data_IF_171024827640
#
_entry.id   IF_171024827640
#
_cell.length_a   1.000
_cell.length_b   1.000
_cell.length_c   1.000
_cell.angle_alpha   90.00
_cell.angle_beta   90.00
_cell.angle_gamma   90.00
#
_symmetry.space_group_name_H-M   'P 1'
#
loop_
_entity.id
_entity.type
_entity.pdbx_description
1 polymer ?
#
# COMPACT_ATOMS: atom_id res chain seq x y z
N UNK A 1 10.94 45.49 4.63
CA UNK A 1 10.23 44.42 4.52
C UNK A 1 10.32 44.22 2.93
N UNK A 2 10.80 43.37 2.36
CA UNK A 2 11.67 42.07 2.84
C UNK A 2 12.12 41.79 0.41
N UNK A 3 13.04 41.41 0.80
CA UNK A 3 14.41 41.45 0.06
C UNK A 3 13.69 39.41 -0.64
N UNK A 4 13.69 39.81 -2.20
CA UNK A 4 14.19 38.16 -2.60
C UNK A 4 15.38 37.65 -3.10
N UNK A 5 16.12 37.03 -1.92
CA UNK A 5 17.77 36.62 -2.72
C UNK A 5 17.38 35.52 -2.12
N UNK A 6 18.09 34.64 -3.10
CA UNK A 6 18.46 32.84 -2.59
C UNK A 6 17.82 32.27 -4.50
N UNK A 7 18.26 31.81 -5.24
CA UNK A 7 19.46 31.30 -5.79
C UNK A 7 19.95 30.25 -4.73
N UNK A 8 19.35 28.80 -5.35
CA UNK A 8 19.33 27.73 -4.58
C UNK A 8 19.09 26.94 -6.08
N UNK A 9 19.48 26.80 -6.82
CA UNK A 9 19.58 25.68 -8.03
C UNK A 9 19.96 24.06 -7.22
N UNK A 10 18.82 23.78 -6.69
CA UNK A 10 18.78 22.39 -5.84
C UNK A 10 18.67 21.35 -6.81
N UNK A 11 19.67 20.74 -7.44
CA UNK A 11 19.51 19.45 -8.01
C UNK A 11 19.57 18.72 -6.65
N UNK A 12 18.19 18.29 -6.86
CA UNK A 12 17.68 16.88 -5.89
C UNK A 12 18.10 15.71 -6.47
N UNK A 13 19.38 15.52 -6.98
CA UNK A 13 19.88 13.99 -7.21
C UNK A 13 19.80 12.99 -6.18
N UNK A 14 18.70 12.21 -6.42
CA UNK A 14 18.66 10.59 -6.11
C UNK A 14 19.79 10.46 -5.13
N UNK A 15 19.17 10.70 -3.73
CA UNK A 15 19.91 9.58 -2.23
C UNK A 15 18.23 9.52 -1.95
N UNK A 16 17.40 8.26 -2.65
CA UNK A 16 16.23 7.68 -1.99
C UNK A 16 16.65 6.72 -1.34
N UNK A 17 16.50 7.47 0.10
CA UNK A 17 16.71 6.34 1.00
C UNK A 17 15.15 5.71 1.18
N UNK A 18 15.25 4.30 0.88
CA UNK A 18 14.30 3.57 -0.18
C UNK A 18 13.40 3.21 1.47
N UNK A 19 12.66 4.13 1.53
CA UNK A 19 11.66 3.74 3.10
C UNK A 19 10.45 3.71 2.97
N UNK A 20 9.80 2.51 2.64
CA UNK A 20 8.87 2.06 2.15
C UNK A 20 7.69 2.54 3.75
N UNK A 21 6.40 3.16 3.42
CA UNK A 21 5.87 3.85 4.63
C UNK A 21 4.87 2.11 4.54
N UNK A 22 5.01 2.12 5.72
CA UNK A 22 4.17 0.56 6.00
C UNK A 22 3.03 1.65 6.49
N UNK A 23 1.80 0.69 5.90
CA UNK A 23 0.48 0.53 5.61
C UNK A 23 -0.79 -0.23 6.08
N UNK A 24 -1.35 -0.52 6.93
CA UNK A 24 -2.33 -1.51 7.55
C UNK A 24 -3.82 -1.34 6.22
N UNK A 25 -4.25 -2.63 6.15
CA UNK A 25 -5.66 -2.09 5.05
C UNK A 25 -5.87 -3.23 5.25
N UNK A 26 -7.58 -3.14 5.50
CA UNK A 26 -8.41 -4.44 6.07
C UNK A 26 -9.33 -4.72 4.99
N UNK A 27 -8.77 -6.39 4.70
CA UNK A 27 -9.53 -7.24 4.07
C UNK A 27 -10.72 -7.81 4.47
N UNK A 28 -12.05 -7.47 4.41
CA UNK A 28 -13.39 -8.24 4.53
C UNK A 28 -13.74 -8.58 3.84
N UNK A 29 -14.06 -10.24 3.68
CA UNK A 29 -14.46 -11.04 3.34
C UNK A 29 -15.30 -12.01 4.13
N UNK A 30 -16.41 -12.44 3.49
CA UNK A 30 -17.45 -13.62 4.28
C UNK A 30 -16.29 -15.01 4.08
N UNK A 31 -16.14 -15.87 4.87
CA UNK A 31 -15.84 -16.97 4.74
C UNK A 31 -16.26 -18.27 5.24
N UNK A 32 -17.57 -17.84 5.42
CA UNK A 32 -18.81 -18.68 5.19
C UNK A 32 -19.73 -18.36 4.92
N UNK A 33 -20.62 -19.32 4.05
CA UNK A 33 -22.41 -19.45 3.28
C UNK A 33 -22.23 -19.15 2.08
N UNK A 34 -23.28 -18.60 1.52
CA UNK A 34 -23.51 -18.76 0.11
C UNK A 34 -22.44 -17.90 -0.57
N UNK A 35 -21.64 -16.78 -0.17
CA UNK A 35 -20.43 -16.11 -0.75
C UNK A 35 -19.26 -16.63 -0.64
N UNK A 36 -18.75 -18.01 0.04
CA UNK A 36 -17.45 -17.89 0.24
C UNK A 36 -17.12 -18.52 -1.41
N UNK A 37 -17.13 -19.46 -2.34
CA UNK A 37 -16.38 -18.73 -3.21
C UNK A 37 -16.05 -17.40 -4.21
N UNK A 38 -16.85 -16.32 -3.88
CA UNK A 38 -16.57 -15.23 -4.39
C UNK A 38 -15.79 -14.50 -3.72
N UNK A 39 -15.78 -14.55 -2.54
CA UNK A 39 -14.95 -14.14 -1.57
C UNK A 39 -13.45 -14.71 -1.68
N UNK A 40 -13.44 -15.88 -1.81
CA UNK A 40 -12.02 -16.43 -2.05
C UNK A 40 -11.52 -16.24 -3.13
N UNK A 41 -12.19 -15.95 -4.20
CA UNK A 41 -11.49 -15.68 -5.50
C UNK A 41 -11.14 -14.18 -5.50
N UNK A 42 -11.88 -13.13 -4.88
CA UNK A 42 -11.87 -11.86 -4.81
C UNK A 42 -10.57 -11.60 -3.19
N UNK A 43 -10.52 -12.40 -2.33
CA UNK A 43 -9.37 -12.26 -1.49
C UNK A 43 -8.17 -12.61 -2.14
N UNK A 44 -8.09 -13.73 -2.96
CA UNK A 44 -6.79 -14.44 -3.64
C UNK A 44 -6.18 -13.09 -4.78
N UNK A 45 -7.32 -12.39 -5.17
CA UNK A 45 -6.93 -10.99 -5.81
C UNK A 45 -6.60 -10.01 -5.38
N UNK A 46 -6.83 -9.20 -4.01
CA UNK A 46 -6.30 -8.61 -3.21
C UNK A 46 -5.09 -9.21 -2.57
N UNK A 47 -4.62 -9.97 -2.44
CA UNK A 47 -3.61 -10.80 -1.72
C UNK A 47 -2.88 -10.71 -2.74
N UNK A 48 -2.69 -11.03 -4.23
CA UNK A 48 -1.88 -10.86 -5.52
C UNK A 48 -1.47 -9.62 -5.26
N UNK A 49 -2.40 -8.62 -5.69
CA UNK A 49 -2.30 -7.16 -5.50
C UNK A 49 -1.06 -6.46 -4.66
N UNK A 50 -1.80 -6.92 -3.28
CA UNK A 50 -0.46 -6.41 -2.16
C UNK A 50 0.68 -7.18 -2.23
N UNK A 51 1.08 -8.02 -2.70
CA UNK A 51 2.47 -8.54 -3.11
C UNK A 51 3.31 -7.63 -4.10
N UNK A 52 2.11 -7.75 -5.55
CA UNK A 52 2.90 -6.62 -6.49
C UNK A 52 3.12 -5.85 -6.22
N UNK A 53 2.22 -4.94 -5.29
CA UNK A 53 2.72 -3.44 -4.84
C UNK A 53 3.94 -3.31 -3.53
N UNK A 54 3.88 -4.30 -2.98
CA UNK A 54 5.33 -4.79 -1.84
C UNK A 54 6.73 -5.29 -2.45
N UNK A 55 6.35 -5.71 -3.54
CA UNK A 55 7.71 -6.27 -4.41
C UNK A 55 8.03 -4.73 -5.41
N UNK A 56 6.99 -4.16 -5.93
CA UNK A 56 7.29 -3.00 -6.18
C UNK A 56 8.28 -1.81 -5.58
N UNK A 57 9.44 -1.56 -6.26
CA UNK A 57 10.64 -0.79 -5.90
C UNK A 57 9.88 0.46 -5.67
N UNK A 58 9.47 1.24 -6.62
CA UNK A 58 9.08 2.49 -7.14
C UNK A 58 7.75 2.73 -5.73
N UNK A 59 6.91 2.21 -5.58
CA UNK A 59 5.60 2.14 -5.10
C UNK A 59 5.84 2.98 -3.86
N UNK A 60 7.20 3.16 -2.94
CA UNK A 60 6.81 3.96 -1.95
C UNK A 60 6.35 3.44 -0.24
N UNK A 61 5.92 2.50 -0.74
CA UNK A 61 4.87 1.93 0.38
C UNK A 61 4.81 0.39 0.56
N UNK A 62 4.57 0.16 1.97
CA UNK A 62 4.41 -1.40 2.27
C UNK A 62 2.85 -1.44 2.84
N UNK A 63 1.93 -1.98 2.06
CA UNK A 63 0.89 -2.78 2.54
C UNK A 63 0.80 -3.77 3.43
N UNK A 64 0.13 -3.87 4.34
CA UNK A 64 -0.10 -4.62 5.79
C UNK A 64 -1.58 -5.45 5.85
N UNK A 65 -1.98 -6.63 5.33
CA UNK A 65 -3.21 -6.78 5.28
C UNK A 65 -3.83 -7.24 6.76
N UNK A 66 -4.71 -6.95 7.12
CA UNK A 66 -5.69 -7.11 8.43
C UNK A 66 -6.80 -7.59 7.59
N UNK A 67 -6.59 -9.27 8.34
CA UNK A 67 -7.82 -9.96 7.24
C UNK A 67 -9.31 -10.08 8.98
N UNK A 68 -10.27 -9.99 8.38
CA UNK A 68 -11.54 -9.90 9.31
C UNK A 68 -12.80 -10.66 8.40
N UNK A 69 -13.26 -11.45 9.25
CA UNK A 69 -14.78 -12.05 8.61
C UNK A 69 -15.97 -10.95 9.38
N UNK A 70 -16.77 -10.71 8.39
CA UNK A 70 -17.86 -10.22 9.04
C UNK A 70 -18.85 -11.02 10.18
N UNK A 71 -18.55 -12.34 9.83
CA UNK A 71 -19.07 -13.30 11.29
C UNK A 71 -18.32 -12.85 12.85
N UNK A 72 -17.36 -12.29 12.47
CA UNK A 72 -16.94 -12.41 13.88
C UNK A 72 -16.21 -10.89 14.60
#
# INVERSE_FOLDING_TARGET
MPRLSGAGCGAWSFLGCFWKRRMEIGILYSRSGSYQLVSDACRMGAMRAIADINADRSSGIELVPVERDPQS
#
